data_IF_405975809931
#
_entry.id   IF_405975809931
#
_cell.length_a   1.000
_cell.length_b   1.000
_cell.length_c   1.000
_cell.angle_alpha   90.00
_cell.angle_beta   90.00
_cell.angle_gamma   90.00
#
_symmetry.space_group_name_H-M   'P 1'
#
loop_
_entity.id
_entity.type
_entity.pdbx_description
1 polymer ?
#
# COMPACT_ATOMS: atom_id res chain seq x y z
N UNK A 1 -6.85 -16.49 30.85
CA UNK A 1 -7.06 -17.07 29.17
C UNK A 1 -5.52 -17.07 28.89
N UNK A 2 -4.70 -17.87 28.01
CA UNK A 2 -3.56 -17.63 27.74
C UNK A 2 -3.34 -16.41 26.85
N UNK A 3 -2.36 -15.37 27.12
CA UNK A 3 -2.29 -14.12 26.84
C UNK A 3 -1.98 -14.12 25.38
N UNK A 4 -2.63 -13.56 24.37
CA UNK A 4 -2.09 -13.59 23.18
C UNK A 4 -0.95 -12.26 23.11
N UNK A 5 0.89 -13.06 22.24
CA UNK A 5 1.61 -12.41 22.32
C UNK A 5 1.82 -11.09 21.56
N UNK A 6 0.63 -10.92 20.54
CA UNK A 6 1.01 -9.55 19.85
C UNK A 6 0.20 -8.63 21.05
N UNK A 7 -0.91 -8.70 21.73
CA UNK A 7 -1.56 -8.11 22.40
C UNK A 7 -1.06 -7.64 23.60
N UNK A 8 -0.50 -8.79 24.40
CA UNK A 8 0.10 -8.29 26.26
C UNK A 8 1.61 -8.67 25.90
N UNK A 9 2.32 -8.12 26.07
CA UNK A 9 4.31 -8.12 26.12
C UNK A 9 4.43 -8.00 27.32
N UNK A 10 5.82 -8.23 28.06
CA UNK A 10 6.82 -7.28 28.92
C UNK A 10 7.83 -6.60 28.52
N UNK A 11 8.10 -7.03 27.07
CA UNK A 11 9.30 -7.12 26.26
C UNK A 11 9.41 -5.29 26.71
N UNK A 12 10.99 -5.05 26.29
CA UNK A 12 10.68 -3.67 26.45
C UNK A 12 10.36 -2.42 25.40
N UNK A 13 9.64 -1.87 25.70
CA UNK A 13 8.98 -0.67 24.80
C UNK A 13 7.83 -1.63 24.09
N UNK A 14 7.43 -2.43 25.50
CA UNK A 14 6.39 -2.93 24.47
C UNK A 14 5.50 -3.72 23.40
N UNK A 15 7.42 -3.99 22.76
CA UNK A 15 7.55 -5.09 21.45
C UNK A 15 6.81 -6.20 21.30
N UNK A 16 6.20 -6.84 20.22
CA UNK A 16 5.61 -7.52 19.78
C UNK A 16 5.95 -8.78 20.30
N UNK A 17 5.69 -10.12 21.23
CA UNK A 17 7.08 -11.01 20.80
C UNK A 17 6.43 -12.04 19.72
N UNK A 18 7.10 -11.30 18.72
CA UNK A 18 7.20 -12.35 17.23
C UNK A 18 8.12 -13.93 17.11
N UNK A 19 8.73 -13.73 18.72
CA UNK A 19 9.07 -15.34 18.72
C UNK A 19 8.45 -16.71 18.76
N UNK A 20 7.34 -15.53 20.06
CA UNK A 20 6.53 -17.07 20.08
C UNK A 20 5.03 -16.74 19.14
N UNK A 21 4.45 -15.64 18.59
CA UNK A 21 3.47 -15.10 17.84
C UNK A 21 3.64 -16.49 16.59
N UNK A 22 2.02 -17.00 16.65
CA UNK A 22 1.78 -18.03 15.19
C UNK A 22 0.77 -17.01 14.97
N UNK A 23 0.36 -17.47 13.17
CA UNK A 23 -0.92 -17.16 12.30
C UNK A 23 -1.53 -17.56 13.22
N UNK A 24 -1.78 -18.23 14.17
CA UNK A 24 -3.18 -18.20 14.78
C UNK A 24 -3.29 -16.84 15.61
N UNK A 25 -2.41 -16.51 16.56
CA UNK A 25 -2.47 -15.20 16.99
C UNK A 25 -3.00 -13.88 16.03
N UNK A 26 -1.93 -13.97 15.25
CA UNK A 26 -2.54 -12.58 14.28
C UNK A 26 -3.76 -12.69 14.15
N UNK A 27 -4.18 -13.74 14.06
CA UNK A 27 -5.78 -14.12 13.40
C UNK A 27 -6.95 -13.39 14.63
N UNK A 28 -6.58 -14.22 15.70
CA UNK A 28 -7.36 -13.90 17.35
C UNK A 28 -6.51 -12.47 17.38
N UNK A 29 -5.56 -12.06 17.29
CA UNK A 29 -5.47 -10.69 17.80
C UNK A 29 -6.23 -9.48 16.87
N UNK A 30 -6.45 -9.59 15.50
CA UNK A 30 -7.29 -8.88 14.77
C UNK A 30 -8.37 -9.08 14.76
N UNK A 31 -9.24 -10.33 15.00
CA UNK A 31 -10.70 -10.29 15.64
C UNK A 31 -11.14 -9.65 17.19
N UNK A 32 -10.11 -10.18 17.83
CA UNK A 32 -10.79 -9.42 19.12
C UNK A 32 -10.29 -7.69 19.19
N UNK A 33 -9.37 -7.27 18.76
CA UNK A 33 -9.23 -5.86 18.16
C UNK A 33 -10.34 -5.11 17.55
N UNK A 34 -10.55 -6.11 16.55
CA UNK A 34 -12.13 -5.61 15.59
C UNK A 34 -13.49 -5.19 16.80
N UNK A 35 -12.98 -6.35 17.36
CA UNK A 35 -14.46 -6.25 18.33
C UNK A 35 -14.75 -5.37 19.39
N UNK A 36 -13.38 -5.10 19.48
CA UNK A 36 -12.80 -4.13 21.11
C UNK A 36 -13.13 -3.08 21.00
N UNK A 37 -12.58 -2.88 19.46
CA UNK A 37 -12.90 -1.33 18.39
C UNK A 37 -14.30 -0.48 18.54
N UNK A 38 -14.86 -1.98 17.95
CA UNK A 38 -16.41 -1.64 17.77
C UNK A 38 -17.15 -1.14 19.05
N UNK A 39 -17.05 -2.28 20.11
CA UNK A 39 -17.02 -1.98 20.99
C UNK A 39 -17.25 -0.73 21.97
N UNK A 40 -15.90 -0.44 22.00
CA UNK A 40 -15.13 0.82 22.75
C UNK A 40 -16.26 2.21 22.01
N UNK A 41 -15.96 1.81 20.35
CA UNK A 41 -16.78 3.25 19.53
C UNK A 41 -17.90 3.55 20.10
N UNK A 42 -19.15 2.20 19.87
CA UNK A 42 -20.09 2.28 20.59
C UNK A 42 -20.33 3.01 21.93
N UNK A 43 -19.56 2.84 22.56
CA UNK A 43 -19.33 3.03 24.29
C UNK A 43 -19.39 4.71 23.87
N UNK A 44 -18.52 4.92 23.33
CA UNK A 44 -18.02 6.22 22.82
C UNK A 44 -19.23 7.28 22.50
N UNK A 45 -20.00 6.65 21.36
CA UNK A 45 -21.07 7.08 20.44
C UNK A 45 -22.83 6.98 21.28
N UNK A 46 -22.86 6.24 22.52
CA UNK A 46 -23.46 6.19 23.22
C UNK A 46 -23.44 6.47 24.65
N UNK A 47 -22.75 7.43 24.95
CA UNK A 47 -22.30 8.30 26.24
C UNK A 47 -23.39 9.04 26.46
N UNK A 48 -24.24 9.50 27.73
CA UNK A 48 -24.93 10.23 27.88
C UNK A 48 -24.66 11.61 28.13
N UNK A 49 -23.48 11.53 28.65
CA UNK A 49 -22.70 12.32 29.58
C UNK A 49 -22.48 13.68 27.89
N UNK A 50 -21.94 14.81 28.27
CA UNK A 50 -22.01 15.95 27.23
C UNK A 50 -20.40 15.83 26.74
N UNK A 51 -20.26 15.79 25.08
CA UNK A 51 -19.23 15.41 24.98
C UNK A 51 -17.77 16.10 25.39
N UNK A 52 -16.76 15.76 25.61
CA UNK A 52 -15.36 16.09 25.80
C UNK A 52 -14.26 15.37 25.67
N UNK A 53 -13.24 16.09 25.51
CA UNK A 53 -11.86 15.58 24.69
C UNK A 53 -11.55 13.98 25.33
N UNK A 54 -11.71 13.49 26.02
CA UNK A 54 -11.61 12.60 27.23
C UNK A 54 -12.70 11.48 26.97
N UNK A 55 -13.66 12.02 26.82
CA UNK A 55 -14.84 10.59 26.57
C UNK A 55 -14.99 10.43 25.21
N UNK A 56 -14.37 11.17 23.87
CA UNK A 56 -14.19 10.92 22.71
C UNK A 56 -13.74 10.72 21.89
N UNK A 57 -12.30 11.47 21.88
CA UNK A 57 -10.99 11.86 21.36
C UNK A 57 -10.49 10.78 21.99
N UNK A 58 -10.08 10.41 23.43
CA UNK A 58 -9.34 9.20 23.94
C UNK A 58 -9.60 8.23 23.87
N UNK A 59 -10.89 8.21 24.65
CA UNK A 59 -11.45 6.99 24.57
C UNK A 59 -11.75 6.35 23.19
N UNK A 60 -12.02 7.12 22.17
CA UNK A 60 -11.93 6.44 20.72
C UNK A 60 -10.06 5.77 20.06
N UNK A 61 -9.82 6.81 20.82
CA UNK A 61 -8.17 6.30 20.25
C UNK A 61 -8.10 5.03 21.65
N UNK A 62 -8.61 4.52 22.34
CA UNK A 62 -8.30 3.08 23.39
C UNK A 62 -9.01 2.65 22.59
N UNK A 63 -9.94 2.47 22.25
CA UNK A 63 -10.41 1.49 21.39
C UNK A 63 -10.16 1.27 20.64
N UNK A 64 -9.20 1.92 19.22
CA UNK A 64 -8.36 1.49 18.66
C UNK A 64 -7.28 0.86 19.16
N UNK A 65 -6.78 0.80 20.46
CA UNK A 65 -5.13 0.28 20.60
C UNK A 65 -4.89 -0.95 20.44
N UNK A 66 -5.83 -2.08 20.33
CA UNK A 66 -5.15 -3.43 20.44
C UNK A 66 -5.28 -3.66 18.78
N UNK A 67 -6.74 -3.34 18.13
CA UNK A 67 -6.62 -3.54 16.63
C UNK A 67 -5.34 -3.28 16.00
N UNK A 68 -4.52 -1.33 16.23
CA UNK A 68 -3.70 -0.94 16.04
C UNK A 68 -2.46 -1.91 16.35
N UNK A 69 -2.47 -1.93 17.12
CA UNK A 69 -1.39 -3.32 17.94
C UNK A 69 -1.38 -4.65 16.76
N UNK A 70 -2.46 -5.42 17.04
CA UNK A 70 -2.73 -6.17 16.09
C UNK A 70 -2.32 -6.24 14.72
N UNK A 71 -2.77 -5.29 13.38
CA UNK A 71 -2.43 -4.96 12.61
C UNK A 71 -1.10 -4.72 12.44
N UNK A 72 -0.40 -3.42 12.87
CA UNK A 72 0.72 -3.45 12.93
C UNK A 72 1.85 -4.80 12.86
N UNK A 73 1.59 -5.49 13.50
CA UNK A 73 2.35 -6.69 14.11
C UNK A 73 2.05 -7.11 12.54
N UNK A 74 0.70 -7.63 12.16
CA UNK A 74 0.57 -8.26 11.17
C UNK A 74 1.16 -8.12 9.98
N UNK A 75 1.13 -6.63 9.48
CA UNK A 75 1.56 -6.16 8.02
C UNK A 75 2.89 -6.04 7.64
N UNK A 76 3.93 -5.68 9.25
CA UNK A 76 5.72 -5.90 9.78
C UNK A 76 5.99 -7.30 9.03
N UNK A 77 4.96 -8.30 9.59
CA UNK A 77 5.99 -9.95 9.06
C UNK A 77 5.37 -9.80 8.00
N UNK A 78 3.70 -9.61 7.18
CA UNK A 78 3.78 -9.76 5.96
C UNK A 78 4.28 -9.31 4.70
N UNK A 79 4.68 -8.13 5.19
CA UNK A 79 5.58 -7.45 4.13
C UNK A 79 7.20 -7.52 3.90
N UNK A 80 7.48 -8.45 4.88
CA UNK A 80 9.45 -8.67 5.00
C UNK A 80 9.27 -10.40 5.53
N UNK A 81 8.40 -10.93 5.56
CA UNK A 81 8.61 -12.30 5.70
C UNK A 81 7.53 -13.52 5.51
N UNK A 82 6.59 -13.02 4.67
CA UNK A 82 5.44 -13.63 4.40
C UNK A 82 4.98 -15.30 3.97
N UNK A 83 4.15 -15.73 4.41
CA UNK A 83 4.18 -17.39 4.08
C UNK A 83 3.03 -17.30 3.50
N UNK A 84 2.39 -18.75 2.60
CA UNK A 84 1.20 -19.29 2.05
C UNK A 84 0.23 -18.58 3.44
N UNK A 85 0.17 -19.10 4.08
CA UNK A 85 -0.91 -19.00 5.68
C UNK A 85 -0.87 -17.48 5.95
N UNK A 86 0.11 -16.44 6.04
CA UNK A 86 -0.20 -15.41 6.27
C UNK A 86 -0.75 -14.44 4.76
N UNK A 87 -0.57 -14.98 3.65
CA UNK A 87 -1.09 -14.54 2.65
C UNK A 87 -2.66 -14.72 2.57
N UNK A 88 -3.07 -16.22 2.86
CA UNK A 88 -4.16 -16.46 2.91
C UNK A 88 -5.28 -15.74 4.70
N UNK A 89 -4.33 -15.35 4.98
CA UNK A 89 -4.74 -14.41 6.46
C UNK A 89 -5.82 -13.35 5.52
N UNK A 90 -4.27 -12.31 4.77
CA UNK A 90 -4.66 -11.28 4.34
C UNK A 90 -6.20 -11.06 3.51
N UNK A 91 -6.05 -12.23 2.64
CA UNK A 91 -7.00 -12.35 1.72
C UNK A 91 -8.23 -12.29 2.23
N UNK A 92 -8.50 -13.07 3.66
CA UNK A 92 -9.68 -13.44 4.16
C UNK A 92 -9.89 -11.82 4.81
N UNK A 93 -8.63 -11.21 5.81
CA UNK A 93 -9.57 -9.91 6.27
C UNK A 93 -9.58 -8.94 5.37
N UNK A 94 -8.70 -8.34 4.28
CA UNK A 94 -9.03 -7.33 3.41
C UNK A 94 -10.34 -6.94 3.19
N UNK A 95 -11.13 -8.05 3.51
CA UNK A 95 -12.42 -7.35 2.74
C UNK A 95 -13.35 -7.07 4.37
N UNK A 96 -13.05 -7.79 5.25
CA UNK A 96 -13.53 -7.82 6.63
C UNK A 96 -13.15 -6.23 7.12
N UNK A 97 -11.87 -6.16 7.24
CA UNK A 97 -11.20 -5.16 7.60
C UNK A 97 -11.80 -3.83 7.04
N UNK A 98 -12.06 -3.61 5.82
CA UNK A 98 -12.89 -2.60 4.81
C UNK A 98 -14.22 -2.61 5.42
N UNK A 99 -15.02 -3.52 5.74
CA UNK A 99 -16.59 -3.74 6.29
C UNK A 99 -16.63 -2.64 7.78
N UNK A 100 -15.48 -3.01 8.19
CA UNK A 100 -15.14 -2.34 9.69
C UNK A 100 -14.88 -0.95 10.13
N UNK A 101 -13.80 -0.91 8.83
CA UNK A 101 -14.05 0.76 8.63
C UNK A 101 -14.93 1.44 8.08
N UNK A 102 -15.62 0.71 7.48
CA UNK A 102 -16.93 1.24 6.99
C UNK A 102 -18.19 1.43 7.81
N UNK A 103 -18.20 0.52 8.89
CA UNK A 103 -19.01 0.59 9.92
C UNK A 103 -18.84 1.40 11.06
N UNK A 104 -17.25 1.89 11.16
CA UNK A 104 -17.38 3.34 11.81
C UNK A 104 -16.92 4.53 11.21
N UNK A 105 -16.71 4.71 10.04
CA UNK A 105 -16.46 6.22 9.35
C UNK A 105 -18.19 6.48 8.58
N UNK A 106 -19.11 5.39 8.73
CA UNK A 106 -20.19 5.57 8.20
C UNK A 106 -20.83 5.62 8.98
N UNK A 107 -20.79 5.67 10.50
CA UNK A 107 -21.90 5.79 11.86
C UNK A 107 -22.11 7.04 12.01
N UNK A 108 -23.50 7.94 11.39
CA UNK A 108 -23.87 8.92 11.76
C UNK A 108 -24.22 9.51 13.11
N UNK A 109 -24.25 8.30 13.68
CA UNK A 109 -24.36 8.92 15.26
C UNK A 109 -23.40 9.12 16.04
N UNK A 110 -22.21 7.66 15.85
CA UNK A 110 -20.50 8.33 15.79
C UNK A 110 -20.56 9.86 15.94
N UNK A 111 -20.20 9.58 14.49
CA UNK A 111 -19.99 11.37 13.56
C UNK A 111 -20.72 12.34 14.50
N UNK A 112 -22.37 12.40 14.65
CA UNK A 112 -22.62 13.63 15.58
C UNK A 112 -21.85 13.52 16.91
N UNK A 113 -21.34 12.52 17.16
CA UNK A 113 -20.98 12.60 18.60
C UNK A 113 -19.23 13.81 18.20
N UNK A 114 -18.26 13.08 17.73
CA UNK A 114 -17.51 14.38 17.23
C UNK A 114 -17.96 16.17 16.71
N UNK A 115 -19.18 15.77 16.03
CA UNK A 115 -19.97 17.24 15.92
C UNK A 115 -19.88 18.20 17.30
N UNK A 116 -20.75 17.15 18.29
CA UNK A 116 -20.95 17.88 19.36
C UNK A 116 -19.88 18.46 19.77
N UNK A 117 -18.77 17.41 19.95
CA UNK A 117 -17.24 18.01 20.77
C UNK A 117 -16.76 19.37 20.00
N UNK A 118 -17.09 19.26 18.40
CA UNK A 118 -16.50 20.60 18.07
C UNK A 118 -17.58 21.97 18.68
N UNK A 119 -19.17 21.88 18.49
CA UNK A 119 -19.64 22.43 19.11
C UNK A 119 -19.19 23.26 20.64
N UNK A 120 -19.05 21.95 21.33
CA UNK A 120 -18.61 22.55 22.47
C UNK A 120 -17.26 23.30 23.15
N UNK A 121 -16.15 22.95 22.27
CA UNK A 121 -15.08 23.51 22.06
C UNK A 121 -15.31 25.06 21.70
N UNK A 122 -16.10 25.05 20.63
CA UNK A 122 -16.46 26.63 19.72
C UNK A 122 -17.28 27.24 21.51
N UNK A 123 -17.81 26.55 22.04
CA UNK A 123 -18.51 27.76 22.80
C UNK A 123 -17.93 27.61 24.06
N UNK A 124 -17.16 27.25 24.31
CA UNK A 124 -15.74 27.06 25.56
C UNK A 124 -16.83 26.59 26.56
N UNK A 125 -17.34 25.76 26.40
CA UNK A 125 -17.58 24.22 27.62
C UNK A 125 -16.63 23.13 27.76
N UNK A 126 -16.12 22.95 27.08
CA UNK A 126 -14.87 22.10 27.19
C UNK A 126 -13.91 22.79 26.74
N UNK A 127 -12.57 22.22 27.63
CA UNK A 127 -11.02 22.79 27.10
C UNK A 127 -10.73 21.42 25.73
N UNK A 128 -9.88 22.68 25.29
CA UNK A 128 -9.23 21.56 24.11
C UNK A 128 -7.55 22.30 23.97
N UNK A 129 -6.64 21.73 23.85
CA UNK A 129 -5.76 22.64 22.59
C UNK A 129 -5.30 22.40 21.29
N UNK A 130 -4.06 22.66 21.20
CA UNK A 130 -4.27 22.35 19.45
C UNK A 130 -3.91 21.23 19.05
N UNK A 131 -3.38 20.27 19.74
CA UNK A 131 -3.41 19.05 19.24
C UNK A 131 -4.82 18.08 18.90
N UNK A 132 -5.77 18.13 20.35
CA UNK A 132 -6.83 17.67 20.34
C UNK A 132 -8.09 18.64 19.04
N UNK A 133 -7.98 19.85 18.70
CA UNK A 133 -8.41 20.58 17.83
C UNK A 133 -8.38 19.64 16.17
N UNK A 134 -6.56 19.51 16.16
CA UNK A 134 -6.16 19.01 15.11
C UNK A 134 -6.77 17.19 15.01
N UNK A 135 -6.58 16.72 16.42
CA UNK A 135 -7.27 15.45 15.60
C UNK A 135 -8.33 15.29 15.67
N UNK A 136 -9.39 16.38 16.50
CA UNK A 136 -10.76 16.37 15.91
C UNK A 136 -11.29 16.39 14.03
N UNK A 137 -10.65 18.15 13.86
CA UNK A 137 -10.59 18.42 12.59
C UNK A 137 -10.07 17.14 11.78
N UNK A 138 -9.21 16.29 11.97
CA UNK A 138 -9.23 15.09 11.02
C UNK A 138 -10.15 14.01 10.90
N UNK A 139 -10.66 13.40 12.71
CA UNK A 139 -11.75 12.51 12.37
C UNK A 139 -12.75 13.11 11.81
N UNK A 140 -13.27 14.48 11.69
CA UNK A 140 -14.60 14.75 11.17
C UNK A 140 -14.14 14.86 9.55
N UNK A 141 -13.04 15.17 9.06
CA UNK A 141 -12.56 15.18 7.74
C UNK A 141 -12.90 13.52 7.55
N UNK A 142 -12.06 12.55 7.63
CA UNK A 142 -12.34 11.53 7.84
C UNK A 142 -13.59 10.59 7.41
N UNK A 143 -14.72 11.05 8.42
CA UNK A 143 -16.24 10.71 8.68
C UNK A 143 -16.42 11.53 7.15
N UNK A 144 -16.48 12.44 6.51
CA UNK A 144 -17.14 13.64 5.46
C UNK A 144 -16.29 12.87 4.08
N UNK A 145 -15.04 12.18 3.83
CA UNK A 145 -14.55 12.25 2.60
C UNK A 145 -14.60 10.47 2.89
N UNK A 146 -14.93 10.00 4.03
CA UNK A 146 -15.83 8.32 3.68
C UNK A 146 -17.13 8.36 3.61
N UNK A 147 -17.97 9.84 3.73
CA UNK A 147 -19.29 9.07 2.73
C UNK A 147 -20.48 9.26 3.91
N UNK A 148 -19.54 9.42 5.13
CA UNK A 148 -20.76 9.57 6.45
C UNK A 148 -22.32 10.61 6.41
N UNK A 149 -22.11 11.49 5.67
CA UNK A 149 -23.10 12.41 4.89
C UNK A 149 -24.03 12.01 3.29
N UNK A 150 -24.06 10.90 3.12
CA UNK A 150 -24.66 10.33 1.95
C UNK A 150 -25.79 9.11 2.75
N UNK A 151 -27.00 8.94 1.75
CA UNK A 151 -27.99 8.36 2.16
C UNK A 151 -28.13 6.85 2.26
N UNK A 152 -28.48 6.07 2.81
CA UNK A 152 -28.60 4.48 3.34
C UNK A 152 -28.40 3.99 2.15
N UNK A 153 -29.00 3.93 0.85
CA UNK A 153 -28.56 3.37 -0.69
C UNK A 153 -27.23 3.65 -0.73
N UNK A 154 -26.66 4.89 -1.20
CA UNK A 154 -25.68 5.33 -1.04
C UNK A 154 -24.60 4.22 -0.39
N UNK A 155 -24.45 4.78 0.72
CA UNK A 155 -23.86 4.34 1.84
C UNK A 155 -23.79 2.53 1.79
N UNK A 156 -24.59 1.78 1.44
CA UNK A 156 -24.75 0.39 1.00
C UNK A 156 -23.75 0.28 -0.39
N UNK A 157 -24.03 0.82 -1.28
CA UNK A 157 -22.89 0.92 -2.59
C UNK A 157 -21.69 1.51 -2.50
N UNK A 158 -21.34 2.47 -1.08
CA UNK A 158 -20.55 2.59 -0.95
C UNK A 158 -19.33 1.24 -0.02
N UNK A 159 -20.12 0.74 0.54
CA UNK A 159 -19.60 -0.42 1.39
C UNK A 159 -19.27 -1.56 0.69
N UNK A 160 -20.12 -2.22 -0.51
CA UNK A 160 -20.11 -2.68 -1.48
C UNK A 160 -18.36 -2.46 -2.55
N UNK A 161 -18.82 -1.31 -2.42
CA UNK A 161 -17.24 -0.66 -3.48
C UNK A 161 -16.01 -0.56 -2.63
N UNK A 162 -15.85 -0.40 -1.63
CA UNK A 162 -14.84 -0.53 -0.44
C UNK A 162 -14.51 -1.96 -0.26
N UNK A 163 -15.32 -2.81 -0.24
CA UNK A 163 -15.07 -4.24 0.18
C UNK A 163 -14.67 -4.61 -1.15
N UNK A 164 -14.84 -4.47 -2.14
CA UNK A 164 -14.56 -5.29 -3.78
C UNK A 164 -13.08 -4.41 -3.93
N UNK A 165 -12.84 -3.38 -3.56
CA UNK A 165 -11.85 -2.68 -4.01
C UNK A 165 -10.64 -3.39 -2.88
N UNK A 166 -11.11 -3.41 -1.67
CA UNK A 166 -10.07 -3.98 -0.72
C UNK A 166 -9.58 -5.69 -1.42
N UNK A 167 -10.86 -6.47 -1.32
CA UNK A 167 -10.42 -7.56 -2.17
C UNK A 167 -10.04 -7.48 -3.61
N UNK A 168 -10.14 -6.61 -4.26
CA UNK A 168 -8.90 -6.42 -5.56
C UNK A 168 -7.76 -6.04 -5.01
N UNK A 169 -7.27 -5.41 -4.48
CA UNK A 169 -6.33 -4.71 -4.05
C UNK A 169 -5.12 -5.76 -2.96
N UNK A 170 -5.79 -6.64 -2.34
CA UNK A 170 -5.15 -8.05 -1.96
C UNK A 170 -4.95 -9.23 -3.06
N UNK A 171 -5.51 -9.31 -4.24
CA UNK A 171 -5.11 -10.21 -5.03
C UNK A 171 -4.31 -9.43 -5.88
N UNK A 172 -4.25 -8.19 -6.27
CA UNK A 172 -3.30 -7.30 -6.92
C UNK A 172 -1.81 -7.69 -6.56
N UNK A 173 -1.58 -7.64 -5.35
CA UNK A 173 -0.33 -7.89 -4.73
C UNK A 173 -0.06 -9.39 -4.42
N UNK A 174 -0.66 -10.74 -4.64
CA UNK A 174 -0.74 -11.18 -4.43
C UNK A 174 -0.05 -12.02 -6.14
N UNK A 175 -0.73 -11.53 -7.02
CA UNK A 175 -0.38 -11.87 -8.61
C UNK A 175 0.60 -11.17 -8.78
N UNK A 176 1.03 -10.24 -8.36
CA UNK A 176 2.05 -8.96 -8.85
C UNK A 176 3.28 -9.58 -7.85
N UNK A 177 3.09 -10.23 -7.01
CA UNK A 177 4.34 -10.98 -6.09
C UNK A 177 4.34 -12.33 -6.57
N UNK A 178 3.46 -13.09 -6.97
CA UNK A 178 3.55 -14.36 -7.54
C UNK A 178 4.45 -14.52 -9.22
N UNK A 179 4.18 -13.15 -10.15
CA UNK A 179 4.53 -12.84 -11.56
C UNK A 179 5.90 -12.73 -11.20
N UNK A 180 6.62 -11.93 -10.28
CA UNK A 180 8.12 -11.22 -9.83
C UNK A 180 8.80 -12.78 -9.79
N UNK A 181 8.41 -13.70 -8.95
CA UNK A 181 8.84 -14.94 -8.09
C UNK A 181 9.15 -15.63 -9.60
N UNK A 182 7.63 -15.97 -10.16
CA UNK A 182 7.99 -16.82 -11.08
C UNK A 182 8.62 -16.37 -12.29
N UNK A 183 8.97 -14.87 -12.74
CA UNK A 183 9.23 -14.52 -13.97
C UNK A 183 10.76 -14.38 -13.90
N UNK A 184 11.99 -14.63 -12.88
CA UNK A 184 12.96 -15.05 -12.73
C UNK A 184 13.29 -16.40 -14.12
N UNK A 185 14.58 -16.30 -14.57
CA UNK A 185 14.63 -17.05 -15.39
C UNK A 185 16.38 -17.84 -15.48
N UNK A 186 16.88 -18.77 -15.73
CA UNK A 186 18.04 -19.81 -15.65
C UNK A 186 18.80 -19.22 -16.64
N UNK A 187 20.13 -19.30 -16.51
CA UNK A 187 21.23 -18.76 -16.87
C UNK A 187 22.56 -19.29 -17.29
N UNK A 188 23.01 -19.93 -18.27
CA UNK A 188 24.39 -20.47 -17.78
C UNK A 188 25.67 -19.56 -16.66
N UNK A 189 26.64 -19.84 -16.86
CA UNK A 189 27.94 -19.63 -16.18
C UNK A 189 28.59 -18.19 -16.99
N UNK A 190 28.84 -19.02 -18.54
CA UNK A 190 29.13 -18.07 -19.68
C UNK A 190 28.30 -16.67 -19.58
N UNK A 191 27.03 -17.23 -19.86
CA UNK A 191 26.09 -16.25 -19.72
C UNK A 191 26.28 -14.84 -19.17
N UNK A 192 26.88 -15.26 -17.74
CA UNK A 192 27.06 -14.16 -16.71
C UNK A 192 28.21 -13.15 -16.40
N UNK A 193 28.87 -13.18 -17.62
CA UNK A 193 29.88 -12.11 -17.54
C UNK A 193 30.17 -11.11 -17.87
N UNK A 194 30.96 -10.41 -16.56
CA UNK A 194 30.71 -8.85 -16.67
C UNK A 194 30.24 -8.94 -14.68
N UNK A 195 29.74 -10.05 -14.31
CA UNK A 195 29.69 -10.33 -12.83
C UNK A 195 30.75 -11.03 -12.11
N UNK A 196 31.60 -10.76 -11.41
CA UNK A 196 32.29 -11.74 -10.16
C UNK A 196 31.84 -12.59 -9.71
N UNK A 197 33.04 -13.69 -9.54
CA UNK A 197 32.59 -14.81 -8.89
C UNK A 197 31.55 -14.76 -7.82
N UNK A 198 31.91 -13.62 -6.69
CA UNK A 198 31.07 -13.65 -5.83
C UNK A 198 29.32 -13.62 -5.87
N UNK A 199 29.38 -12.80 -6.59
CA UNK A 199 27.77 -12.35 -7.44
C UNK A 199 27.67 -13.44 -8.35
N UNK A 200 28.37 -14.27 -8.98
CA UNK A 200 27.44 -15.35 -9.98
C UNK A 200 27.15 -16.22 -8.34
N UNK A 201 27.79 -16.44 -7.11
CA UNK A 201 27.92 -17.46 -5.91
C UNK A 201 25.87 -17.30 -5.38
N UNK A 202 25.85 -15.81 -5.65
CA UNK A 202 24.62 -15.48 -4.84
C UNK A 202 23.46 -15.69 -6.04
N UNK A 203 23.66 -16.32 -6.97
CA UNK A 203 22.91 -16.57 -8.42
C UNK A 203 22.67 -17.88 -8.52
N UNK A 204 23.54 -18.43 -7.79
CA UNK A 204 23.14 -20.37 -7.87
C UNK A 204 22.72 -20.89 -7.40
N UNK A 205 21.98 -22.02 -8.40
CA UNK A 205 21.02 -23.06 -7.81
C UNK A 205 21.25 -24.45 -8.13
N UNK A 206 20.51 -24.99 -7.96
CA UNK A 206 21.03 -26.50 -8.10
C UNK A 206 20.45 -27.06 -9.59
N UNK A 207 19.96 -26.42 -10.12
CA UNK A 207 19.85 -26.17 -12.01
C UNK A 207 20.74 -25.20 -12.71
N UNK A 208 21.73 -24.17 -11.96
CA UNK A 208 22.28 -23.89 -12.88
C UNK A 208 22.63 -22.40 -12.37
N UNK A 209 22.33 -20.97 -12.72
CA UNK A 209 22.19 -19.69 -12.20
C UNK A 209 20.79 -18.92 -12.62
N UNK A 210 20.23 -18.82 -11.57
CA UNK A 210 18.54 -18.26 -11.97
C UNK A 210 19.04 -16.73 -11.17
N UNK A 211 18.51 -15.86 -12.29
CA UNK A 211 18.28 -14.03 -12.05
C UNK A 211 16.70 -14.06 -11.62
N UNK A 212 16.50 -13.58 -10.41
CA UNK A 212 15.20 -12.63 -9.99
C UNK A 212 14.68 -11.38 -10.30
N UNK A 213 13.88 -11.53 -10.86
CA UNK A 213 13.14 -10.33 -10.76
C UNK A 213 13.25 -9.55 -9.46
N UNK A 214 13.34 -7.64 -9.57
CA UNK A 214 13.18 -6.56 -8.38
C UNK A 214 11.89 -5.85 -9.31
N UNK A 215 11.08 -5.07 -8.04
CA UNK A 215 10.23 -4.30 -8.56
C UNK A 215 10.02 -3.23 -9.20
N UNK A 216 11.79 -2.87 -9.84
CA UNK A 216 11.60 -1.90 -10.88
C UNK A 216 11.36 -2.24 -12.21
N UNK A 217 11.33 -1.66 -12.83
CA UNK A 217 11.45 -1.64 -14.10
C UNK A 217 12.57 -1.99 -15.01
N UNK A 218 13.46 -1.03 -14.65
CA UNK A 218 15.31 -2.03 -14.82
C UNK A 218 15.63 -2.57 -13.63
N UNK A 219 16.42 -3.48 -14.21
CA UNK A 219 16.89 -4.46 -12.89
C UNK A 219 18.48 -3.90 -13.04
N UNK A 220 18.87 -4.03 -11.63
CA UNK A 220 20.14 -3.32 -11.43
C UNK A 220 21.15 -4.36 -12.19
N UNK A 221 21.09 -5.53 -12.02
CA UNK A 221 22.22 -6.79 -12.64
C UNK A 221 21.99 -6.33 -14.05
N UNK A 222 21.66 -5.54 -14.85
CA UNK A 222 21.29 -5.11 -16.41
C UNK A 222 22.51 -4.32 -16.36
N UNK A 223 23.32 -3.46 -15.08
CA UNK A 223 24.04 -2.64 -15.01
C UNK A 223 25.91 -3.51 -15.39
N UNK A 224 25.93 -4.47 -15.09
CA UNK A 224 27.16 -5.76 -14.93
C UNK A 224 26.94 -6.79 -16.03
N UNK A 225 26.19 -7.14 -16.37
CA UNK A 225 25.82 -8.53 -17.14
C UNK A 225 26.38 -7.34 -18.75
N UNK A 226 27.58 -8.39 -19.13
CA UNK A 226 27.89 -8.19 -20.51
C UNK A 226 27.28 -8.58 -21.46
N UNK A 227 26.85 -9.66 -21.04
CA UNK A 227 25.92 -10.37 -22.00
C UNK A 227 24.29 -9.47 -22.54
N UNK A 228 24.75 -9.16 -23.84
CA UNK A 228 23.25 -7.95 -23.99
C UNK A 228 21.93 -8.99 -24.49
N UNK A 229 22.04 -10.31 -24.56
CA UNK A 229 21.07 -11.08 -24.74
C UNK A 229 20.47 -11.10 -23.58
N UNK A 230 21.41 -11.33 -22.22
CA UNK A 230 20.81 -11.60 -21.10
C UNK A 230 20.09 -10.51 -20.44
N UNK A 231 20.31 -8.79 -21.06
CA UNK A 231 20.28 -8.00 -20.70
C UNK A 231 18.64 -7.38 -20.99
N UNK A 232 19.03 -8.02 -22.36
CA UNK A 232 17.47 -7.78 -23.21
C UNK A 232 15.95 -9.01 -22.91
N UNK A 233 16.58 -10.31 -22.16
CA UNK A 233 15.77 -11.34 -21.58
C UNK A 233 15.23 -10.67 -20.26
N UNK A 234 16.45 -9.59 -19.52
CA UNK A 234 15.97 -8.98 -18.45
C UNK A 234 14.88 -8.31 -18.18
N UNK A 235 15.13 -7.33 -18.90
CA UNK A 235 14.39 -6.01 -19.32
C UNK A 235 12.59 -6.46 -19.96
N UNK A 236 12.68 -7.64 -20.87
CA UNK A 236 11.51 -8.50 -21.36
C UNK A 236 10.42 -8.96 -20.23
N UNK A 237 11.31 -10.20 -19.36
CA UNK A 237 11.10 -10.52 -18.22
C UNK A 237 10.26 -9.67 -17.13
N UNK A 238 11.37 -8.31 -16.95
CA UNK A 238 10.34 -7.54 -15.68
C UNK A 238 9.54 -6.61 -16.45
N UNK A 239 9.43 -6.20 -17.73
CA UNK A 239 8.22 -5.29 -18.17
C UNK A 239 7.45 -6.35 -18.86
N UNK A 240 7.44 -7.71 -19.16
CA UNK A 240 6.31 -8.39 -19.33
C UNK A 240 5.32 -9.39 -18.04
N UNK A 241 6.50 -8.82 -16.60
CA UNK A 241 6.06 -9.61 -15.81
C UNK A 241 3.88 -9.29 -15.56
N UNK A 242 3.51 -10.29 -15.19
CA UNK A 242 1.90 -10.46 -14.39
C UNK A 242 1.20 -9.53 -15.44
N UNK A 243 2.04 -9.84 -17.02
CA UNK A 243 0.86 -9.40 -17.85
C UNK A 243 -0.23 -10.81 -18.80
N UNK A 244 0.05 -11.90 -18.15
CA UNK A 244 -0.27 -13.36 -18.71
C UNK A 244 -0.38 -14.34 -17.84
N UNK A 245 -1.12 -15.47 -18.40
CA UNK A 245 -1.05 -16.62 -17.46
C UNK A 245 -1.49 -16.31 -15.86
N UNK A 246 -1.96 -17.41 -15.21
CA UNK A 246 -2.14 -17.47 -13.91
C UNK A 246 -2.17 -15.86 -12.91
N UNK A 247 -0.96 -14.94 -13.22
CA UNK A 247 -0.46 -14.05 -12.71
C UNK A 247 -0.74 -12.38 -13.54
N UNK A 248 -1.62 -12.47 -14.59
CA UNK A 248 -2.01 -11.55 -15.12
C UNK A 248 -2.77 -10.32 -14.39
N UNK A 249 -2.32 -9.13 -14.36
CA UNK A 249 -2.78 -8.26 -13.08
C UNK A 249 -3.98 -6.90 -14.34
N UNK A 250 -3.82 -7.24 -15.75
CA UNK A 250 -4.51 -6.40 -15.98
C UNK A 250 -5.74 -6.14 -16.03
N UNK A 251 -7.07 -7.20 -15.86
CA UNK A 251 -7.91 -7.31 -15.09
C UNK A 251 -8.52 -6.56 -14.35
N UNK A 252 -7.31 -6.93 -13.00
CA UNK A 252 -8.02 -6.55 -11.77
C UNK A 252 -7.61 -4.72 -11.99
N UNK A 253 -6.70 -4.49 -12.45
CA UNK A 253 -6.14 -3.38 -12.46
C UNK A 253 -7.57 -2.29 -13.24
N UNK A 254 -8.13 -2.47 -14.12
CA UNK A 254 -8.96 -1.87 -14.99
C UNK A 254 -10.53 -2.39 -14.05
N UNK A 255 -10.66 -3.31 -12.91
CA UNK A 255 -11.72 -3.11 -12.46
C UNK A 255 -11.51 -2.78 -11.30
N UNK A 256 -10.45 -2.24 -10.57
CA UNK A 256 -10.30 -1.39 -9.56
C UNK A 256 -10.14 0.16 -10.20
N UNK A 257 -9.70 0.26 -11.05
CA UNK A 257 -9.72 1.88 -11.44
C UNK A 257 -11.16 2.63 -11.81
N UNK A 258 -12.14 1.45 -12.28
CA UNK A 258 -13.41 1.46 -12.88
C UNK A 258 -14.68 2.19 -10.91
N UNK A 259 -13.87 0.55 -10.41
CA UNK A 259 -14.70 0.98 -8.94
C UNK A 259 -14.32 2.09 -8.44
N UNK A 260 -13.20 2.79 -8.65
CA UNK A 260 -12.62 3.49 -7.90
C UNK A 260 -12.67 5.05 -8.71
N UNK A 261 -13.35 5.06 -10.24
CA UNK A 261 -14.08 6.49 -10.37
C UNK A 261 -15.50 5.94 -9.92
N UNK A 262 -15.96 4.88 -10.10
CA UNK A 262 -17.73 5.10 -9.09
C UNK A 262 -17.82 5.72 -7.69
N UNK A 263 -16.30 5.05 -7.23
CA UNK A 263 -16.49 5.47 -5.75
C UNK A 263 -16.61 7.04 -5.40
N UNK A 264 -15.60 7.75 -6.71
CA UNK A 264 -15.42 9.11 -6.97
C UNK A 264 -16.47 10.13 -7.00
N UNK A 265 -17.09 9.31 -8.02
CA UNK A 265 -18.52 9.77 -8.19
C UNK A 265 -19.48 9.69 -7.24
N UNK A 266 -19.52 8.67 -6.35
CA UNK A 266 -20.45 8.62 -5.49
C UNK A 266 -20.03 9.36 -4.46
N UNK A 267 -18.83 9.67 -3.73
CA UNK A 267 -18.66 10.66 -2.71
C UNK A 267 -18.84 12.07 -3.27
N UNK A 268 -19.08 12.60 -4.46
CA UNK A 268 -19.16 13.64 -5.12
C UNK A 268 -18.25 14.46 -6.18
N UNK A 269 -17.34 13.47 -5.61
CA UNK A 269 -15.70 13.95 -6.73
C UNK A 269 -15.42 13.64 -8.10
N UNK A 270 -14.98 14.21 -8.70
CA UNK A 270 -15.16 14.17 -10.35
C UNK A 270 -14.30 12.60 -10.37
N UNK A 271 -13.00 12.45 -10.33
CA UNK A 271 -12.30 11.11 -10.18
C UNK A 271 -11.30 10.85 -9.19
N UNK A 272 -10.91 9.47 -8.76
CA UNK A 272 -10.58 9.44 -7.75
C UNK A 272 -9.43 9.94 -7.29
N UNK A 273 -8.31 10.75 -8.47
CA UNK A 273 -7.29 11.66 -7.98
C UNK A 273 -7.44 12.78 -6.95
N UNK A 274 -9.21 13.37 -7.28
CA UNK A 274 -9.23 14.46 -6.80
C UNK A 274 -9.36 14.17 -5.05
N UNK A 275 -10.20 12.78 -4.64
CA UNK A 275 -10.00 12.34 -3.54
C UNK A 275 -8.89 12.32 -2.66
N UNK A 276 -7.96 11.85 -3.30
CA UNK A 276 -6.31 11.48 -3.04
C UNK A 276 -5.76 13.45 -2.62
N UNK A 277 -5.41 14.22 -3.40
CA UNK A 277 -5.35 15.30 -3.49
C UNK A 277 -5.67 16.00 -2.47
N UNK A 278 -7.30 16.43 -2.22
CA UNK A 278 -7.24 16.76 -1.23
C UNK A 278 -7.12 16.58 0.28
N UNK A 279 -6.55 15.11 0.38
CA UNK A 279 -6.46 14.77 1.82
C UNK A 279 -4.37 14.90 1.90
N UNK A 280 -4.01 15.09 0.71
CA UNK A 280 -2.53 15.19 0.43
C UNK A 280 -2.20 16.76 0.57
N UNK A 281 -0.98 17.29 0.56
CA UNK A 281 -0.76 18.76 0.86
C UNK A 281 -1.11 19.70 -0.21
N UNK A 282 -0.55 18.83 -2.05
CA UNK A 282 -1.21 19.18 -2.82
C UNK A 282 -2.58 20.00 -2.99
N UNK A 283 -3.46 19.50 -2.55
CA UNK A 283 -5.07 19.89 -2.78
C UNK A 283 -5.61 19.79 -3.63
N UNK A 284 -4.76 19.72 -4.57
CA UNK A 284 -5.66 19.49 -6.23
C UNK A 284 -4.92 19.03 -7.45
N UNK A 285 -5.49 18.27 -8.16
CA UNK A 285 -4.83 17.33 -9.41
C UNK A 285 -3.90 18.86 -10.28
N UNK A 286 -4.62 20.16 -9.91
CA UNK A 286 -4.14 21.09 -11.14
C UNK A 286 -2.86 21.24 -10.31
N UNK A 287 -2.83 21.38 -8.98
CA UNK A 287 -1.30 22.01 -8.12
C UNK A 287 -0.24 20.72 -8.43
N UNK A 288 -0.97 19.52 -8.27
CA UNK A 288 -0.25 18.38 -8.96
C UNK A 288 0.90 18.53 -10.29
N UNK A 289 0.02 19.10 -11.13
CA UNK A 289 0.23 18.97 -12.62
C UNK A 289 1.00 20.23 -12.99
N UNK A 290 0.82 21.45 -12.23
CA UNK A 290 1.76 22.43 -12.36
C UNK A 290 2.87 22.34 -12.02
N UNK A 291 3.45 21.24 -10.92
CA UNK A 291 4.55 21.08 -10.41
C UNK A 291 5.19 20.15 -11.72
N UNK A 292 4.67 19.29 -11.53
CA UNK A 292 4.87 17.98 -12.48
C UNK A 292 5.27 18.11 -13.88
N UNK A 293 4.29 18.83 -14.47
CA UNK A 293 4.40 18.98 -16.04
C UNK A 293 5.80 19.52 -16.13
N UNK A 294 5.79 20.60 -16.16
CA UNK A 294 6.98 21.62 -16.44
C UNK A 294 8.17 20.63 -16.40
N UNK A 295 8.45 19.87 -14.82
CA UNK A 295 9.61 19.16 -14.68
C UNK A 295 9.54 17.87 -15.76
N UNK A 296 9.11 16.87 -16.22
CA UNK A 296 8.82 15.85 -17.26
C UNK A 296 9.26 16.57 -18.08
N UNK A 297 8.65 17.93 -18.48
CA UNK A 297 8.93 18.70 -19.67
C UNK A 297 10.55 18.57 -19.89
N UNK A 298 11.54 19.34 -18.59
CA UNK A 298 12.93 19.65 -18.55
C UNK A 298 13.49 18.12 -18.62
N UNK A 299 13.10 17.17 -17.79
CA UNK A 299 13.71 15.84 -17.74
C UNK A 299 13.37 15.14 -19.01
N UNK A 300 12.69 15.23 -19.69
CA UNK A 300 12.46 14.75 -21.32
C UNK A 300 13.66 15.15 -22.18
N UNK A 301 13.90 16.64 -22.16
CA UNK A 301 14.40 16.68 -22.74
C UNK A 301 16.22 16.40 -22.52
N UNK A 302 16.43 16.83 -20.80
CA UNK A 302 18.21 16.32 -21.07
C UNK A 302 17.91 14.65 -20.82
N UNK A 303 16.89 13.37 -20.75
CA UNK A 303 17.30 11.92 -21.46
C UNK A 303 17.04 12.10 -22.67
N UNK A 304 16.81 12.93 -22.91
CA UNK A 304 16.68 12.82 -25.29
C UNK A 304 18.55 13.04 -25.59
N UNK A 305 19.20 14.32 -24.68
CA UNK A 305 20.46 14.06 -24.87
C UNK A 305 21.46 12.88 -24.31
N UNK A 306 21.08 12.37 -22.65
CA UNK A 306 21.69 11.50 -22.41
C UNK A 306 21.45 10.22 -23.74
N UNK A 307 20.51 10.10 -23.86
CA UNK A 307 20.27 9.18 -24.71
C UNK A 307 21.30 8.68 -26.19
N UNK A 308 21.05 10.00 -26.49
CA UNK A 308 22.20 10.42 -27.62
C UNK A 308 23.83 9.94 -27.08
N UNK A 309 24.14 10.56 -26.26
CA UNK A 309 25.18 10.35 -25.59
C UNK A 309 25.94 8.42 -25.56
N UNK A 310 25.08 7.91 -24.47
CA UNK A 310 24.93 6.75 -24.21
C UNK A 310 24.51 5.89 -25.73
N UNK A 311 23.71 6.29 -26.75
CA UNK A 311 24.03 5.34 -28.08
C UNK A 311 25.02 5.42 -28.65
N UNK A 312 25.85 6.62 -28.26
CA UNK A 312 26.97 6.58 -29.07
C UNK A 312 28.36 5.47 -28.12
N UNK A 313 27.98 5.75 -27.04
CA UNK A 313 29.31 4.68 -26.08
C UNK A 313 28.66 3.55 -26.27
N UNK A 314 27.95 3.12 -27.09
CA UNK A 314 27.28 1.59 -27.24
C UNK A 314 28.01 1.48 -28.32
N UNK A 315 27.54 2.32 -29.43
CA UNK A 315 27.90 1.94 -30.82
C UNK A 315 29.71 1.59 -30.75
N UNK A 316 30.30 2.41 -29.79
CA UNK A 316 32.32 2.23 -29.95
C UNK A 316 32.37 0.87 -29.03
N UNK A 317 31.11 0.51 -28.02
CA UNK A 317 31.50 -0.59 -27.23
C UNK A 317 30.93 -2.09 -28.33
N UNK A 318 30.11 -1.61 -28.63
CA UNK A 318 29.36 -2.75 -29.55
C UNK A 318 29.62 -2.40 -31.07
N UNK A 319 30.45 -2.29 -32.33
CA UNK A 319 30.31 -2.00 -33.28
C UNK A 319 29.15 -3.09 -34.08
N UNK A 320 28.36 -1.77 -34.38
CA UNK A 320 26.69 -2.94 -35.12
C UNK A 320 25.98 -3.54 -34.30
N UNK A 321 26.00 -3.52 -33.36
CA UNK A 321 24.81 -3.55 -32.49
C UNK A 321 23.95 -2.66 -32.00
N UNK A 322 22.51 -2.68 -32.39
CA UNK A 322 21.40 -1.53 -32.04
C UNK A 322 21.40 -1.59 -30.42
N UNK A 323 21.48 -0.19 -29.90
CA UNK A 323 21.06 0.68 -28.26
C UNK A 323 19.91 0.37 -28.57
N UNK A 324 19.38 -0.52 -27.13
CA UNK A 324 18.16 -0.23 -26.54
C UNK A 324 17.75 -0.20 -25.20
N UNK A 325 16.62 -0.07 -24.70
CA UNK A 325 16.34 0.34 -23.51
C UNK A 325 16.85 -0.45 -22.47
N UNK A 326 17.59 -1.93 -22.77
CA UNK A 326 18.09 -2.94 -22.21
C UNK A 326 19.67 -2.56 -21.62
N UNK A 327 20.19 -1.88 -22.26
CA UNK A 327 21.38 -1.59 -22.65
C UNK A 327 21.54 0.06 -21.99
N UNK A 328 20.86 0.46 -21.64
CA UNK A 328 20.96 1.93 -20.59
C UNK A 328 21.93 1.99 -19.47
N UNK A 329 21.31 1.00 -18.91
CA UNK A 329 22.30 1.25 -17.18
C UNK A 329 23.19 0.40 -17.65
N UNK A 330 23.85 -0.19 -18.44
CA UNK A 330 25.09 -0.83 -18.75
C UNK A 330 26.07 0.19 -18.93
N UNK A 331 25.97 1.05 -20.24
CA UNK A 331 26.44 1.81 -20.82
C UNK A 331 26.73 3.05 -19.72
N UNK A 332 25.29 3.55 -18.89
CA UNK A 332 25.97 4.08 -17.80
C UNK A 332 26.65 3.92 -16.75
N UNK A 333 26.83 3.03 -16.69
CA UNK A 333 27.64 2.46 -15.61
C UNK A 333 28.92 2.54 -16.10
#
# INVERSE_FOLDING_TARGET
MPTNPLLTTELPFTLPDFASATTSDYREAVEQGMVAQLDGLAAVRDNAEPATVENVLGAAEDAEADLRRALNAFFAVYSSDSTDELEAIYEEYAPKLAEHEDAILLDRRLYERYVELERRIEAGETDADEQDRYALDEALRGFRRAGVALDDGQQDRLRDLNKRLAGLSAKFEQLNRGARNAGGFTVSEEELDGLTDAEKQTLKTDDGYKIELVNTTQQPLGAKLANADVRHRLLEASTTRALSGEFDTRGVIVEIARLRAERATLLGYPHHAAIVAEAGCAKSTDAILEMLAPLAQSALAKAREEAQELSARYAELNPGAEFTAADWTYVEA
#
